data_IF_386369499151
#
_entry.id   IF_386369499151
#
_cell.length_a   1.000
_cell.length_b   1.000
_cell.length_c   1.000
_cell.angle_alpha   90.00
_cell.angle_beta   90.00
_cell.angle_gamma   90.00
#
_symmetry.space_group_name_H-M   'P 1'
#
loop_
_entity.id
_entity.type
_entity.pdbx_description
1 polymer ?
#
# COMPACT_ATOMS: atom_id res chain seq x y z
N UNK A 1 -12.56 10.25 22.81
CA UNK A 1 -11.66 8.58 22.86
C UNK A 1 -11.08 8.19 23.48
N UNK A 2 -10.68 7.51 23.99
CA UNK A 2 -9.17 6.94 24.36
C UNK A 2 -8.38 5.97 24.07
N UNK A 3 -7.13 5.95 23.43
CA UNK A 3 -6.75 4.54 22.41
C UNK A 3 -6.30 3.56 23.21
N UNK A 4 -6.71 2.27 22.16
CA UNK A 4 -6.89 1.26 23.26
C UNK A 4 -5.20 1.29 22.77
N UNK A 5 -4.52 0.08 24.20
CA UNK A 5 -2.49 -0.09 23.83
C UNK A 5 -2.12 -0.47 22.79
N UNK A 6 -3.25 -1.04 22.24
CA UNK A 6 -2.50 -1.95 21.02
C UNK A 6 -2.51 -0.91 19.64
N UNK A 7 -2.92 -0.01 19.54
CA UNK A 7 -3.30 1.24 18.58
C UNK A 7 -1.93 2.48 18.88
N UNK A 8 -2.18 2.38 20.22
CA UNK A 8 -0.95 2.88 21.25
C UNK A 8 0.18 2.57 20.33
N UNK A 9 0.69 1.27 20.45
CA UNK A 9 2.17 0.83 20.35
C UNK A 9 1.95 0.34 18.68
N UNK A 10 1.07 0.48 17.77
CA UNK A 10 1.32 0.36 16.49
C UNK A 10 1.78 2.13 16.03
N UNK A 11 1.00 2.50 16.23
CA UNK A 11 1.03 4.65 15.65
C UNK A 11 1.94 5.34 16.72
N UNK A 12 2.61 4.97 18.02
CA UNK A 12 3.53 5.66 18.52
C UNK A 12 4.92 5.83 17.83
N UNK A 13 5.68 6.99 17.90
CA UNK A 13 5.29 8.42 18.25
C UNK A 13 4.28 9.04 17.06
N UNK A 14 3.31 9.68 17.66
CA UNK A 14 1.84 10.38 17.11
C UNK A 14 2.53 11.37 16.09
N UNK A 15 3.71 11.97 15.72
CA UNK A 15 4.56 12.67 14.98
C UNK A 15 4.47 11.55 13.54
N UNK A 16 3.21 11.94 12.85
CA UNK A 16 3.08 11.13 11.54
C UNK A 16 1.73 11.74 10.65
N UNK A 17 2.06 11.27 9.40
CA UNK A 17 0.60 11.63 8.55
C UNK A 17 -0.51 11.29 8.98
N UNK A 18 -1.81 11.43 8.51
CA UNK A 18 -3.36 11.03 8.35
C UNK A 18 -3.47 11.41 7.30
N UNK A 19 -4.70 10.87 7.30
CA UNK A 19 -5.28 11.29 5.30
C UNK A 19 -6.12 10.71 5.56
N UNK A 20 -7.52 11.97 4.74
CA UNK A 20 -9.07 12.00 4.72
C UNK A 20 -9.50 12.59 3.39
N UNK A 21 -9.37 12.68 2.28
CA UNK A 21 -8.63 11.69 1.22
C UNK A 21 -7.24 12.12 1.41
N UNK A 22 -7.30 13.93 1.62
CA UNK A 22 -5.92 14.53 1.81
C UNK A 22 -4.64 13.78 3.20
N UNK A 23 -3.56 14.11 3.05
CA UNK A 23 -2.41 13.78 3.79
C UNK A 23 -2.06 15.19 4.40
N UNK A 24 -2.00 15.06 5.87
CA UNK A 24 -1.59 16.14 6.43
C UNK A 24 -0.94 15.40 7.83
N UNK A 25 0.13 16.50 8.60
CA UNK A 25 0.94 15.69 9.33
C UNK A 25 0.42 16.40 10.79
N UNK A 26 0.37 15.43 11.90
CA UNK A 26 0.23 15.61 13.16
C UNK A 26 1.01 15.16 14.16
N UNK A 27 1.22 15.76 14.80
CA UNK A 27 2.12 15.74 15.76
C UNK A 27 2.53 15.42 17.19
N UNK A 28 0.71 15.08 17.72
CA UNK A 28 0.39 14.88 19.23
C UNK A 28 -0.71 13.35 19.11
N UNK A 29 -0.87 12.78 20.50
CA UNK A 29 -1.50 11.54 20.33
C UNK A 29 -3.09 12.39 20.41
N UNK A 30 -3.09 13.88 20.60
CA UNK A 30 -4.46 14.61 21.07
C UNK A 30 -4.86 14.88 19.37
N UNK A 31 -4.29 15.22 18.93
CA UNK A 31 -4.40 15.33 17.65
C UNK A 31 -4.69 14.11 16.94
N UNK A 32 -4.05 12.80 17.06
CA UNK A 32 -4.58 11.89 16.31
C UNK A 32 -6.04 10.97 16.88
N UNK A 33 -6.23 11.36 18.35
CA UNK A 33 -7.56 11.02 18.55
C UNK A 33 -8.50 12.29 17.78
N UNK A 34 -8.29 13.24 17.53
CA UNK A 34 -9.10 14.32 17.11
C UNK A 34 -9.27 14.11 16.12
N UNK A 35 -8.25 13.65 14.91
CA UNK A 35 -8.70 13.12 13.91
C UNK A 35 -9.39 12.32 13.53
N UNK A 36 -9.32 10.70 14.56
CA UNK A 36 -9.85 10.01 14.33
C UNK A 36 -11.85 10.26 14.80
N UNK A 37 -11.85 11.10 16.03
CA UNK A 37 -13.25 11.13 16.42
C UNK A 37 -14.02 12.01 15.59
N UNK A 38 -13.09 13.07 14.43
CA UNK A 38 -13.68 14.06 13.37
C UNK A 38 -14.46 12.85 12.05
N UNK A 39 -13.49 12.18 11.80
CA UNK A 39 -13.54 11.27 10.54
C UNK A 39 -14.17 9.53 10.91
N UNK A 40 -14.29 9.40 12.16
CA UNK A 40 -14.82 7.69 12.22
C UNK A 40 -15.83 7.78 11.65
N UNK A 41 -16.67 6.74 10.89
CA UNK A 41 -17.87 6.29 10.23
C UNK A 41 -18.54 7.61 9.14
N UNK A 42 -17.30 8.72 9.16
CA UNK A 42 -17.60 9.88 8.55
C UNK A 42 -17.36 9.54 7.11
N UNK A 43 -15.99 8.60 7.23
CA UNK A 43 -14.81 9.12 6.47
C UNK A 43 -13.90 8.38 6.57
N UNK A 44 -12.77 7.39 5.54
CA UNK A 44 -12.01 7.33 5.94
C UNK A 44 -10.62 7.18 7.03
N UNK A 45 -10.11 6.48 7.63
CA UNK A 45 -9.21 7.10 8.65
C UNK A 45 -8.47 6.25 8.23
N UNK A 46 -7.29 6.72 7.96
CA UNK A 46 -5.61 6.42 7.26
C UNK A 46 -4.41 7.00 8.33
N UNK A 47 -3.27 6.52 8.55
CA UNK A 47 -2.32 7.02 9.16
C UNK A 47 -0.73 6.38 7.96
N UNK A 48 -0.01 7.31 8.43
CA UNK A 48 1.31 6.47 7.89
C UNK A 48 1.66 5.32 8.57
N UNK A 49 2.50 4.17 8.27
CA UNK A 49 3.19 2.98 8.89
C UNK A 49 4.04 3.03 9.56
N UNK A 50 5.09 4.14 9.17
CA UNK A 50 5.92 4.77 9.94
C UNK A 50 6.08 6.18 10.60
N UNK A 51 6.85 6.83 11.49
CA UNK A 51 6.78 7.51 11.99
C UNK A 51 7.25 8.69 11.29
N UNK A 52 7.42 10.24 10.97
CA UNK A 52 7.57 10.98 10.36
C UNK A 52 9.51 11.22 10.63
N UNK A 53 9.88 10.61 11.88
CA UNK A 53 11.13 10.91 12.00
C UNK A 53 12.33 9.98 11.11
N UNK A 54 11.50 8.44 10.64
CA UNK A 54 11.75 7.89 9.41
C UNK A 54 12.22 6.40 10.08
N UNK A 55 11.75 6.30 11.28
CA UNK A 55 12.64 5.21 12.16
C UNK A 55 11.10 4.60 11.72
N UNK A 56 11.80 2.98 11.37
CA UNK A 56 11.29 1.73 11.32
C UNK A 56 11.32 0.71 12.13
N UNK A 57 9.94 0.71 12.78
CA UNK A 57 9.26 -0.15 13.65
C UNK A 57 8.69 -1.07 13.77
N UNK A 58 8.40 -1.53 12.12
CA UNK A 58 7.49 -2.76 12.04
C UNK A 58 7.62 -2.96 10.47
N UNK A 59 7.32 -4.24 9.54
CA UNK A 59 6.83 -4.37 8.30
C UNK A 59 5.31 -4.80 8.65
N UNK A 60 4.89 -3.84 7.33
CA UNK A 60 3.47 -4.03 7.20
C UNK A 60 2.94 -4.99 5.68
N UNK A 61 2.00 -5.77 6.14
CA UNK A 61 1.74 -6.42 4.86
C UNK A 61 0.35 -6.51 4.90
N UNK A 62 -0.23 -6.10 3.60
CA UNK A 62 -1.45 -5.56 3.02
C UNK A 62 -1.91 -7.09 1.83
N UNK A 63 -3.03 -7.73 2.82
CA UNK A 63 -3.11 -8.70 1.60
C UNK A 63 -4.81 -9.05 1.16
N UNK A 64 -4.90 -8.32 0.21
CA UNK A 64 -6.11 -8.27 -0.36
C UNK A 64 -6.92 -8.86 -1.73
N UNK A 65 -8.19 -9.65 -1.30
CA UNK A 65 -8.42 -10.01 -2.96
C UNK A 65 -9.53 -9.34 -3.12
N UNK A 66 -9.80 -9.52 -4.47
CA UNK A 66 -11.27 -9.30 -5.24
C UNK A 66 -12.53 -9.85 -4.88
N UNK A 67 -12.13 -11.14 -4.18
CA UNK A 67 -13.62 -11.90 -3.97
C UNK A 67 -13.58 -11.63 -2.34
N UNK A 68 -13.09 -10.76 -1.73
CA UNK A 68 -13.24 -10.30 -0.52
C UNK A 68 -12.53 -11.33 0.62
N UNK A 69 -12.81 -11.15 1.62
CA UNK A 69 -12.18 -11.76 3.11
C UNK A 69 -12.25 -13.20 2.63
N UNK A 70 -12.74 -14.07 1.72
CA UNK A 70 -12.48 -15.35 1.35
C UNK A 70 -11.69 -15.51 0.83
N UNK A 71 -11.25 -14.77 -0.27
CA UNK A 71 -10.37 -14.69 -1.14
C UNK A 71 -8.70 -14.58 -0.59
N UNK A 72 -8.64 -13.92 0.38
CA UNK A 72 -7.53 -13.43 0.86
C UNK A 72 -6.75 -14.33 2.32
N UNK A 73 -8.24 -14.73 3.07
CA UNK A 73 -7.84 -15.77 4.20
C UNK A 73 -6.77 -16.42 3.98
N UNK A 74 -6.80 -17.67 2.99
CA UNK A 74 -5.52 -18.37 3.56
C UNK A 74 -4.07 -18.32 3.05
N UNK A 75 -3.84 -17.38 2.28
CA UNK A 75 -2.73 -16.66 2.21
C UNK A 75 -2.22 -16.07 3.41
N UNK A 76 -3.19 -15.09 3.77
CA UNK A 76 -3.26 -14.15 4.94
C UNK A 76 -2.81 -15.27 6.43
N UNK A 77 -3.70 -16.59 6.41
CA UNK A 77 -2.97 -17.22 7.64
C UNK A 77 -1.83 -18.17 7.53
N UNK A 78 -1.44 -18.15 6.12
CA UNK A 78 -0.15 -18.91 5.81
C UNK A 78 0.81 -17.98 6.61
N UNK A 79 0.93 -16.71 6.19
CA UNK A 79 1.77 -15.51 6.31
C UNK A 79 1.93 -15.44 7.80
N UNK A 80 0.79 -15.71 9.02
CA UNK A 80 0.52 -14.96 10.18
C UNK A 80 0.90 -16.25 10.85
N UNK A 81 0.77 -17.78 10.17
CA UNK A 81 1.23 -18.49 11.01
C UNK A 81 3.02 -18.48 10.58
N UNK A 82 3.41 -18.55 9.58
CA UNK A 82 4.53 -18.52 9.19
C UNK A 82 5.53 -17.34 10.03
N UNK A 83 4.92 -16.54 9.87
CA UNK A 83 5.71 -15.10 11.21
C UNK A 83 5.75 -16.18 12.74
N UNK A 84 4.70 -16.26 12.78
CA UNK A 84 4.49 -16.75 14.26
C UNK A 84 5.45 -18.01 14.68
N UNK A 85 5.58 -18.44 13.71
CA UNK A 85 6.68 -20.22 13.93
C UNK A 85 8.05 -20.08 13.63
N UNK A 86 8.48 -18.46 13.32
CA UNK A 86 9.92 -17.87 13.31
C UNK A 86 9.99 -17.07 14.76
N UNK A 87 8.96 -17.13 15.71
CA UNK A 87 8.95 -16.59 16.72
C UNK A 87 8.89 -14.90 16.76
N UNK A 88 8.41 -14.47 15.74
CA UNK A 88 8.26 -13.04 15.38
C UNK A 88 6.93 -12.33 16.64
N UNK A 89 6.45 -11.50 16.63
CA UNK A 89 5.27 -10.79 17.32
C UNK A 89 4.47 -9.75 15.84
N UNK A 90 3.45 -10.09 15.90
CA UNK A 90 2.70 -10.16 14.91
C UNK A 90 1.34 -9.68 15.20
N UNK A 91 0.86 -8.34 14.93
CA UNK A 91 -0.51 -7.93 15.26
C UNK A 91 -1.66 -7.90 13.93
N UNK A 92 -2.56 -9.16 14.00
CA UNK A 92 -3.02 -9.15 12.78
C UNK A 92 -4.78 -8.27 13.06
N UNK A 93 -5.15 -7.72 11.72
CA UNK A 93 -5.74 -6.76 11.66
C UNK A 93 -7.13 -7.05 10.29
N UNK A 94 -8.24 -7.19 10.68
CA UNK A 94 -9.43 -7.05 9.41
C UNK A 94 -8.92 -5.27 9.02
N UNK A 95 -8.99 -5.54 7.43
CA UNK A 95 -9.06 -4.39 6.45
C UNK A 95 -10.57 -3.46 6.49
N UNK A 96 -11.25 -4.53 7.23
CA UNK A 96 -13.14 -3.71 7.26
C UNK A 96 -13.60 -3.99 5.62
N UNK A 97 -13.09 -4.74 4.95
CA UNK A 97 -13.81 -4.61 3.27
C UNK A 97 -13.48 -6.05 2.88
N UNK A 98 -11.74 -6.36 2.69
CA UNK A 98 -11.86 -7.20 1.60
C UNK A 98 -10.30 -8.06 1.96
N UNK A 99 -9.83 -7.95 3.12
CA UNK A 99 -8.68 -8.35 3.49
C UNK A 99 -7.91 -8.18 4.58
N UNK A 100 -6.96 -8.05 5.03
CA UNK A 100 -6.16 -8.48 6.57
C UNK A 100 -4.93 -7.80 5.87
N UNK A 101 -4.44 -7.24 7.38
CA UNK A 101 -3.50 -6.18 7.53
C UNK A 101 -2.44 -7.18 8.78
N UNK A 102 -1.36 -7.33 8.42
CA UNK A 102 -0.15 -7.75 9.58
C UNK A 102 0.89 -6.93 9.88
N UNK A 103 0.52 -6.77 10.97
CA UNK A 103 2.21 -5.94 11.68
C UNK A 103 3.25 -7.23 12.37
N UNK A 104 4.11 -7.05 11.64
CA UNK A 104 5.18 -7.55 12.11
C UNK A 104 6.13 -6.74 12.62
N UNK A 105 6.41 -6.42 14.22
CA UNK A 105 6.88 -5.32 14.73
C UNK A 105 8.61 -5.49 14.96
N UNK A 106 8.92 -4.68 14.96
CA UNK A 106 10.12 -5.02 15.01
C UNK A 106 10.94 -3.57 16.25
N UNK A 107 12.29 -3.98 16.42
CA UNK A 107 13.04 -2.91 17.37
C UNK A 107 12.93 -1.53 16.53
N UNK A 108 12.61 0.00 17.24
CA UNK A 108 12.80 0.86 16.02
C UNK A 108 13.92 1.21 16.05
N UNK A 109 14.08 1.68 14.99
CA UNK A 109 15.59 2.01 14.18
C UNK A 109 15.37 2.87 13.43
N UNK A 110 16.44 4.08 13.26
CA UNK A 110 16.23 4.95 11.94
C UNK A 110 17.51 4.39 11.10
N UNK A 111 17.53 4.44 9.71
CA UNK A 111 18.48 3.97 8.77
C UNK A 111 18.80 4.74 7.29
N UNK A 112 19.88 4.82 7.13
CA UNK A 112 19.90 6.03 5.96
C UNK A 112 19.25 5.60 4.40
N UNK A 113 19.22 3.88 4.67
CA UNK A 113 18.59 3.38 3.13
C UNK A 113 17.56 2.36 3.76
N UNK A 114 16.90 2.94 4.37
CA UNK A 114 15.11 2.32 4.94
C UNK A 114 14.46 1.41 3.73
N UNK A 115 14.77 2.05 3.02
CA UNK A 115 13.42 1.75 1.71
C UNK A 115 13.93 0.26 1.29
N UNK A 116 15.35 0.30 1.17
CA UNK A 116 16.49 -0.83 0.26
C UNK A 116 16.37 -2.02 1.34
N UNK A 117 16.50 -1.95 2.79
CA UNK A 117 16.61 -2.58 3.80
C UNK A 117 15.21 -3.64 3.70
N UNK A 118 14.15 -2.53 3.99
CA UNK A 118 12.98 -3.05 4.16
C UNK A 118 12.38 -3.31 2.88
N UNK A 119 12.58 -3.24 1.89
CA UNK A 119 12.58 -4.41 0.52
C UNK A 119 12.96 -5.43 0.48
N UNK A 120 14.13 -5.85 1.25
CA UNK A 120 15.00 -7.08 1.23
C UNK A 120 14.52 -7.76 1.82
N UNK A 121 13.91 -7.30 3.10
CA UNK A 121 13.49 -8.16 4.84
C UNK A 121 12.02 -8.22 4.54
N UNK A 122 11.19 -8.02 3.31
CA UNK A 122 9.94 -8.25 2.68
C UNK A 122 10.28 -9.26 1.92
N UNK A 123 10.28 -8.84 0.87
CA UNK A 123 10.94 -10.02 0.03
C UNK A 123 11.72 -11.20 0.35
N UNK A 124 12.42 -11.69 1.58
CA UNK A 124 13.50 -12.69 2.24
C UNK A 124 12.15 -12.98 2.51
N UNK A 125 11.21 -12.73 3.29
CA UNK A 125 9.99 -13.12 4.23
C UNK A 125 9.08 -13.26 3.86
N UNK A 126 8.51 -13.07 2.39
CA UNK A 126 7.64 -13.73 1.66
C UNK A 126 8.25 -14.79 0.78
N UNK A 127 9.43 -14.24 -0.07
CA UNK A 127 10.16 -15.72 -0.58
C UNK A 127 9.72 -16.87 0.05
N UNK A 128 10.86 -17.35 1.66
CA UNK A 128 10.48 -18.08 2.59
C UNK A 128 9.20 -18.66 2.73
N UNK A 129 8.08 -18.11 2.97
CA UNK A 129 6.41 -18.33 3.42
C UNK A 129 5.65 -18.83 2.21
N UNK A 130 6.55 -17.91 0.67
CA UNK A 130 5.16 -19.08 -0.38
C UNK A 130 5.99 -19.45 -1.43
N UNK A 131 7.60 -19.24 -1.09
CA UNK A 131 8.53 -19.65 -2.34
C UNK A 131 8.34 -18.89 -3.67
N UNK A 132 8.76 -19.26 -4.86
CA UNK A 132 9.00 -18.11 -5.78
C UNK A 132 9.41 -19.31 -7.04
N UNK A 133 8.93 -18.66 -8.13
CA UNK A 133 9.43 -19.57 -9.55
C UNK A 133 10.61 -19.70 -10.18
N UNK A 134 10.82 -20.47 -10.80
CA UNK A 134 12.10 -20.34 -11.80
C UNK A 134 12.79 -19.02 -12.56
N UNK A 135 11.51 -17.87 -12.36
CA UNK A 135 11.33 -16.98 -13.22
C UNK A 135 11.70 -15.34 -11.98
N UNK A 136 11.84 -16.38 -10.71
CA UNK A 136 11.63 -15.56 -9.42
C UNK A 136 11.02 -14.46 -9.22
N UNK A 137 9.53 -14.81 -9.42
CA UNK A 137 8.28 -14.12 -9.16
C UNK A 137 7.42 -15.14 -7.75
N UNK A 138 7.84 -14.42 -6.63
CA UNK A 138 6.96 -14.79 -5.36
C UNK A 138 5.70 -15.10 -5.12
N UNK A 139 5.60 -16.76 -5.65
CA UNK A 139 4.44 -17.10 -5.20
C UNK A 139 2.63 -17.04 -4.78
N UNK A 140 2.76 -15.75 -4.53
CA UNK A 140 1.70 -15.11 -3.79
C UNK A 140 0.88 -14.16 -4.56
N UNK A 141 -0.11 -14.12 -4.55
CA UNK A 141 -1.26 -13.35 -5.51
C UNK A 141 -2.42 -12.03 -4.96
N UNK A 142 -2.37 -12.36 -3.71
CA UNK A 142 -3.04 -11.39 -2.31
C UNK A 142 -2.34 -10.26 -1.49
N UNK A 143 -0.96 -10.69 -1.44
CA UNK A 143 -0.30 -9.41 -1.06
C UNK A 143 0.09 -8.42 -1.89
N UNK A 144 -0.23 -7.38 -1.36
CA UNK A 144 0.08 -5.83 -2.25
C UNK A 144 1.19 -5.64 -2.60
N UNK A 145 1.55 -5.94 -3.76
CA UNK A 145 3.37 -5.66 -4.21
C UNK A 145 3.77 -3.79 -3.88
N UNK A 146 2.87 -3.08 -3.86
CA UNK A 146 3.04 -1.91 -3.19
C UNK A 146 3.61 -1.71 -2.02
N UNK A 147 3.57 -2.01 -1.17
CA UNK A 147 4.59 -2.75 0.34
C UNK A 147 5.68 -2.60 0.04
N UNK A 148 6.02 -3.13 -0.78
CA UNK A 148 7.51 -3.62 -0.93
C UNK A 148 8.58 -2.43 -0.71
N UNK A 149 9.25 -2.14 0.05
CA UNK A 149 10.11 -1.12 0.23
C UNK A 149 9.31 0.22 0.47
N UNK A 150 7.74 0.43 0.62
CA UNK A 150 6.73 1.64 0.62
C UNK A 150 7.01 2.37 1.91
N UNK A 151 8.03 2.91 2.19
CA UNK A 151 8.19 3.82 3.65
C UNK A 151 7.38 4.87 3.80
N UNK A 152 6.78 5.47 2.79
CA UNK A 152 5.59 6.06 2.47
C UNK A 152 4.12 5.45 2.67
N UNK A 153 3.67 4.10 3.34
CA UNK A 153 2.60 3.39 3.02
C UNK A 153 1.80 4.13 4.16
N UNK A 154 0.55 3.87 3.66
CA UNK A 154 -0.07 4.59 4.95
C UNK A 154 -1.25 3.49 4.71
N UNK A 155 -1.64 2.96 6.08
CA UNK A 155 -2.74 1.84 5.86
C UNK A 155 -4.29 2.34 7.11
N UNK A 156 -5.41 2.19 6.67
CA UNK A 156 -6.27 2.21 7.61
C UNK A 156 -6.04 1.96 9.19
N UNK A 157 -6.85 3.34 10.08
CA UNK A 157 -6.39 2.71 11.39
C UNK A 157 -6.98 1.62 11.99
N UNK A 158 -6.96 0.96 12.79
CA UNK A 158 -7.74 0.13 13.34
C UNK A 158 -8.75 0.49 14.67
N UNK A 159 -9.78 -0.05 14.41
CA UNK A 159 -10.90 0.23 15.40
C UNK A 159 -11.61 1.52 14.89
N UNK A 160 -11.67 1.75 13.25
CA UNK A 160 -11.77 2.91 12.82
C UNK A 160 -13.28 2.48 11.87
N UNK A 161 -14.62 3.15 11.84
CA UNK A 161 -15.47 2.65 11.21
C UNK A 161 -15.22 3.07 9.95
N UNK A 162 -15.72 2.04 8.73
CA UNK A 162 -16.00 2.54 7.54
C UNK A 162 -16.87 3.60 7.15
N UNK A 163 -16.77 4.28 5.66
CA UNK A 163 -17.87 5.32 5.52
C UNK A 163 -19.39 4.50 5.10
N UNK A 164 -20.44 5.34 5.39
CA UNK A 164 -21.76 4.73 5.81
C UNK A 164 -22.21 3.69 4.68
N UNK A 165 -21.13 3.43 3.44
CA UNK A 165 -21.99 2.26 2.04
C UNK A 165 -21.47 1.18 3.04
N UNK A 166 -20.49 1.10 3.79
CA UNK A 166 -20.41 -0.66 4.25
C UNK A 166 -20.20 -0.45 5.86
N UNK A 167 -19.93 0.73 6.34
CA UNK A 167 -20.66 0.29 7.96
C UNK A 167 -19.94 -0.85 8.84
N UNK A 168 -18.65 -1.14 8.07
CA UNK A 168 -17.94 -2.05 8.89
C UNK A 168 -16.77 -1.43 9.70
N UNK A 169 -16.06 -2.40 10.45
CA UNK A 169 -14.94 -1.69 11.20
C UNK A 169 -13.53 -2.07 10.35
N UNK A 170 -12.47 -1.51 10.57
CA UNK A 170 -11.26 -1.93 10.77
C UNK A 170 -10.64 -2.43 11.58
N UNK A 171 -10.48 -3.82 12.24
CA UNK A 171 -10.98 -4.21 13.63
C UNK A 171 -9.47 -5.11 14.05
N UNK A 172 -8.56 -5.28 15.25
CA UNK A 172 -8.10 -6.41 15.64
C UNK A 172 -8.44 -7.83 15.71
N UNK A 173 -8.15 -8.74 15.66
CA UNK A 173 -8.23 -10.34 15.19
C UNK A 173 -7.36 -10.46 16.81
N UNK A 174 -8.40 -11.66 17.66
CA UNK A 174 -7.46 -12.04 18.37
C UNK A 174 -6.23 -13.07 17.86
N UNK A 175 -4.96 -13.85 18.49
CA UNK A 175 -3.79 -14.19 18.50
C UNK A 175 -4.38 -15.55 17.63
N UNK A 176 -5.39 -16.50 18.34
CA UNK A 176 -5.75 -17.60 17.70
C UNK A 176 -6.88 -17.56 16.33
N UNK A 177 -6.92 -16.33 15.44
CA UNK A 177 -7.51 -16.09 14.43
C UNK A 177 -7.61 -16.92 13.79
N UNK A 178 -6.75 -17.73 12.89
CA UNK A 178 -6.55 -18.83 11.98
C UNK A 178 -7.14 -19.61 12.18
N UNK A 179 -7.62 -20.11 13.73
CA UNK A 179 -8.81 -21.39 13.27
C UNK A 179 -10.47 -20.41 13.31
N UNK A 180 -10.50 -19.56 12.96
CA UNK A 180 -12.14 -18.74 12.32
C UNK A 180 -12.27 -19.03 11.62
N UNK A 181 -13.81 -19.25 11.51
CA UNK A 181 -14.57 -19.52 9.92
C UNK A 181 -14.32 -17.89 9.74
N UNK A 182 -14.80 -18.03 8.06
CA UNK A 182 -15.05 -17.13 7.17
C UNK A 182 -16.40 -16.16 8.01
N UNK A 183 -17.22 -16.95 8.51
CA UNK A 183 -18.42 -16.15 9.26
C UNK A 183 -17.88 -15.79 10.49
N UNK A 184 -17.23 -16.16 11.63
CA UNK A 184 -16.84 -15.55 12.39
C UNK A 184 -15.60 -14.27 12.44
N UNK A 185 -14.61 -14.43 11.54
CA UNK A 185 -14.14 -13.21 10.79
C UNK A 185 -15.10 -11.89 10.27
N UNK A 186 -16.15 -12.45 9.60
CA UNK A 186 -16.74 -11.04 9.20
C UNK A 186 -17.69 -10.58 10.18
N UNK A 187 -18.28 -11.42 11.69
CA UNK A 187 -18.46 -10.89 12.55
C UNK A 187 -17.68 -10.12 13.34
N UNK A 188 -16.31 -10.35 13.41
CA UNK A 188 -15.84 -9.06 14.15
C UNK A 188 -15.79 -8.21 13.45
N UNK A 189 -15.88 -7.84 12.10
CA UNK A 189 -16.01 -6.52 11.53
C UNK A 189 -17.48 -5.90 12.25
N UNK A 190 -18.20 -6.64 12.92
CA UNK A 190 -19.39 -5.59 13.54
C UNK A 190 -19.38 -4.32 14.46
N UNK A 191 -17.98 -4.55 15.10
CA UNK A 191 -17.78 -3.73 16.15
C UNK A 191 -16.18 -3.81 16.46
N UNK A 192 -15.78 -2.54 17.06
CA UNK A 192 -14.73 -2.65 17.11
C UNK A 192 -14.04 -3.67 18.21
N UNK A 193 -13.22 -4.42 17.81
CA UNK A 193 -12.20 -5.03 18.99
C UNK A 193 -10.61 -5.11 19.69
N UNK A 194 -10.82 -5.08 21.21
CA UNK A 194 -9.00 -4.86 21.47
C UNK A 194 -9.07 -6.65 22.25
N UNK A 195 -7.58 -6.60 22.05
CA UNK A 195 -6.67 -7.79 22.78
C UNK A 195 -5.62 -7.67 23.19
N UNK A 196 -5.52 -8.48 24.17
CA UNK A 196 -3.89 -8.27 24.96
C UNK A 196 -3.53 -9.27 23.84
N UNK A 197 -2.09 -8.94 23.31
CA UNK A 197 -1.20 -10.17 22.35
C UNK A 197 -0.46 -10.02 22.95
N UNK A 198 0.12 -11.29 23.59
CA UNK A 198 1.19 -11.98 24.13
C UNK A 198 2.75 -11.49 23.52
N UNK A 199 3.61 -10.70 23.76
CA UNK A 199 4.82 -10.34 22.93
C UNK A 199 5.85 -10.47 23.50
N UNK A 200 6.23 -11.68 23.56
CA UNK A 200 7.22 -12.45 24.52
C UNK A 200 7.87 -13.04 22.98
N UNK A 201 7.50 -12.91 21.60
CA UNK A 201 8.33 -12.85 21.01
C UNK A 201 9.38 -12.01 20.66
N UNK A 202 10.67 -12.34 19.65
CA UNK A 202 11.71 -11.64 19.06
C UNK A 202 11.02 -10.09 18.34
N UNK A 203 11.67 -9.09 18.66
CA UNK A 203 11.94 -7.95 17.95
C UNK A 203 13.01 -7.55 17.16
N UNK A 204 13.33 -8.05 15.74
CA UNK A 204 14.10 -8.00 14.88
C UNK A 204 14.45 -6.96 14.44
N UNK A 205 15.61 -6.50 14.19
CA UNK A 205 15.79 -5.05 13.12
C UNK A 205 15.63 -5.62 11.83
N UNK A 206 15.83 -4.64 10.39
CA UNK A 206 15.65 -4.56 9.15
C UNK A 206 17.10 -5.60 8.90
N UNK A 207 17.95 -5.46 9.28
CA UNK A 207 19.42 -6.33 9.33
C UNK A 207 19.15 -7.70 9.85
N UNK A 208 18.62 -8.70 10.72
CA UNK A 208 18.52 -9.17 11.13
C UNK A 208 17.95 -10.68 10.08
N UNK A 209 17.50 -9.28 9.01
CA UNK A 209 16.49 -10.79 7.86
C UNK A 209 17.64 -10.51 6.86
N UNK A 210 17.73 -12.51 6.38
CA UNK A 210 18.67 -12.70 5.23
C UNK A 210 18.29 -11.97 4.10
N UNK A 211 19.33 -11.80 3.01
CA UNK A 211 19.15 -11.61 1.49
C UNK A 211 18.16 -12.46 1.16
N UNK A 212 17.13 -12.06 0.26
CA UNK A 212 16.47 -13.01 -0.70
C UNK A 212 17.53 -13.66 -1.18
N UNK A 213 16.49 -14.72 -2.09
CA UNK A 213 17.49 -15.58 -3.25
C UNK A 213 17.74 -14.53 -4.56
N UNK A 214 19.12 -15.16 -4.54
CA UNK A 214 19.69 -14.29 -5.92
C UNK A 214 18.39 -13.60 -7.10
N UNK A 215 17.66 -14.64 -7.28
CA UNK A 215 16.86 -14.57 -8.49
C UNK A 215 15.63 -13.51 -7.92
N UNK A 216 15.46 -13.48 -6.92
CA UNK A 216 14.55 -12.37 -6.50
C UNK A 216 14.92 -11.08 -6.06
N UNK A 217 16.47 -11.15 -5.98
CA UNK A 217 16.77 -9.56 -6.01
C UNK A 217 16.89 -8.50 -7.02
N UNK A 218 16.63 -9.03 -8.30
CA UNK A 218 15.66 -8.88 -9.75
C UNK A 218 14.58 -8.39 -9.61
N UNK A 219 13.89 -8.27 -8.32
CA UNK A 219 12.66 -7.04 -8.29
C UNK A 219 12.58 -5.78 -8.81
N UNK A 220 13.81 -5.28 -8.73
CA UNK A 220 13.77 -3.66 -9.51
C UNK A 220 13.67 -4.46 -11.01
N UNK A 221 13.71 -5.60 -11.19
CA UNK A 221 13.77 -6.01 -12.65
C UNK A 221 11.87 -6.26 -12.80
N UNK A 222 11.15 -6.58 -12.03
CA UNK A 222 9.90 -6.88 -12.30
C UNK A 222 9.46 -5.65 -11.69
N UNK A 223 9.72 -4.35 -11.16
CA UNK A 223 9.63 -3.51 -11.42
C UNK A 223 10.06 -2.56 -12.51
N UNK A 224 10.95 -3.16 -12.96
CA UNK A 224 11.57 -2.56 -14.62
C UNK A 224 11.77 -3.85 -14.96
N UNK A 225 10.90 -4.84 -15.43
CA UNK A 225 10.76 -5.52 -16.78
C UNK A 225 10.69 -4.63 -17.64
N UNK A 226 11.56 -3.85 -18.21
CA UNK A 226 11.30 -3.61 -19.48
C UNK A 226 10.57 -4.49 -20.80
N UNK A 227 9.72 -4.59 -20.61
CA UNK A 227 9.01 -5.31 -21.46
C UNK A 227 9.90 -5.25 -23.33
N UNK A 228 10.48 -6.04 -23.29
CA UNK A 228 11.30 -6.34 -24.24
C UNK A 228 10.81 -6.48 -25.57
N UNK A 229 9.36 -5.74 -25.73
CA UNK A 229 8.79 -5.77 -27.14
C UNK A 229 7.61 -4.51 -26.67
N UNK A 230 7.37 -3.27 -27.43
CA UNK A 230 6.53 -2.35 -26.98
C UNK A 230 5.26 -3.27 -26.90
N UNK A 231 4.58 -3.22 -25.52
CA UNK A 231 3.48 -4.29 -25.39
C UNK A 231 2.23 -3.10 -25.40
N UNK A 232 2.00 -3.27 -26.32
CA UNK A 232 0.39 -2.79 -26.89
C UNK A 232 -0.45 -3.33 -25.73
N UNK A 233 -0.52 -2.42 -24.53
CA UNK A 233 -1.66 -2.21 -23.36
C UNK A 233 -0.60 -2.98 -22.38
N UNK A 234 0.17 -1.98 -21.90
CA UNK A 234 0.93 -2.01 -20.50
C UNK A 234 0.11 -1.71 -19.51
N UNK A 235 -0.22 -3.65 -19.09
CA UNK A 235 -0.88 -3.92 -17.83
C UNK A 235 -0.48 -3.23 -16.73
N UNK A 236 0.65 -2.87 -16.57
CA UNK A 236 0.94 -1.74 -15.09
C UNK A 236 0.46 -0.39 -15.18
N UNK A 237 0.70 0.34 -15.74
CA UNK A 237 -0.35 1.93 -15.85
C UNK A 237 -1.72 1.41 -16.29
N UNK A 238 -2.73 0.31 -16.66
CA UNK A 238 -3.59 0.16 -16.43
C UNK A 238 -4.48 -0.21 -15.29
N UNK A 239 -3.35 -0.17 -14.42
CA UNK A 239 -3.71 -0.26 -13.07
C UNK A 239 -3.97 0.49 -12.15
N UNK A 240 -3.11 1.23 -12.86
CA UNK A 240 -2.55 2.83 -11.49
C UNK A 240 -3.20 4.21 -12.25
N UNK A 241 -3.56 4.00 -13.46
CA UNK A 241 -4.30 4.97 -14.23
C UNK A 241 -6.41 4.95 -14.74
N UNK A 242 -6.39 5.74 -14.00
CA UNK A 242 -7.97 5.76 -14.12
C UNK A 242 -8.34 5.02 -15.44
N UNK A 243 -9.35 4.69 -16.18
CA UNK A 243 -9.44 3.49 -17.45
C UNK A 243 -9.62 4.75 -18.57
N UNK A 244 -9.97 6.01 -18.47
CA UNK A 244 -9.98 7.02 -19.28
C UNK A 244 -8.90 7.67 -19.56
N UNK A 245 -7.78 7.71 -18.66
CA UNK A 245 -6.34 8.42 -18.80
C UNK A 245 -5.67 7.50 -19.46
N UNK A 246 -5.23 5.96 -19.07
CA UNK A 246 -4.74 4.57 -19.60
C UNK A 246 -5.56 4.57 -21.17
N UNK A 247 -6.45 4.75 -21.41
CA UNK A 247 -7.10 4.20 -23.08
C UNK A 247 -6.45 5.15 -24.08
N UNK A 248 -6.09 6.83 -23.81
CA UNK A 248 -5.38 8.20 -24.36
C UNK A 248 -4.43 7.42 -23.76
N UNK A 249 -4.17 7.64 -22.98
CA UNK A 249 -2.14 7.16 -22.66
C UNK A 249 -1.78 6.11 -23.52
N UNK A 250 -2.34 5.38 -24.02
CA UNK A 250 -1.86 4.13 -25.03
C UNK A 250 -2.19 4.43 -26.38
N UNK A 251 -2.36 5.98 -27.24
CA UNK A 251 -2.34 6.33 -28.23
C UNK A 251 -0.60 6.30 -28.28
N UNK A 252 -0.52 6.56 -29.80
CA UNK A 252 0.74 6.77 -30.59
C UNK A 252 1.06 8.38 -30.40
N UNK A 253 0.16 8.96 -29.83
CA UNK A 253 0.43 10.60 -29.84
C UNK A 253 -0.99 11.08 -28.76
N UNK A 254 -0.41 10.95 -27.06
CA UNK A 254 -1.20 11.49 -26.51
C UNK A 254 -1.40 12.83 -26.51
N UNK A 255 -2.93 13.52 -25.98
CA UNK A 255 -2.90 15.00 -26.25
C UNK A 255 -2.06 14.95 -25.11
N UNK A 256 -1.26 16.38 -24.74
CA UNK A 256 -0.52 17.16 -23.86
C UNK A 256 -1.74 17.40 -22.47
N UNK A 257 -3.22 17.76 -22.57
CA UNK A 257 -4.11 17.48 -21.12
C UNK A 257 -4.00 15.91 -20.74
N UNK A 258 -3.82 14.87 -21.45
CA UNK A 258 -3.89 13.62 -20.89
C UNK A 258 -2.37 13.49 -20.66
N UNK A 259 -1.45 13.72 -20.64
CA UNK A 259 -0.28 13.67 -20.74
C UNK A 259 0.10 14.28 -18.98
N UNK A 260 -0.73 15.72 -18.64
CA UNK A 260 -0.38 16.08 -17.49
C UNK A 260 -1.32 15.54 -16.54
N UNK A 261 -2.33 15.05 -17.21
CA UNK A 261 -3.33 14.58 -16.15
C UNK A 261 -2.92 13.04 -15.79
N UNK A 262 -2.22 12.48 -16.33
CA UNK A 262 -1.90 11.12 -15.65
C UNK A 262 -0.82 11.31 -15.35
N UNK A 263 0.40 12.34 -15.84
CA UNK A 263 1.34 12.41 -14.72
C UNK A 263 1.00 12.95 -13.39
N UNK A 264 -0.21 13.91 -13.28
CA UNK A 264 -0.78 14.18 -11.70
C UNK A 264 -1.05 12.92 -11.05
N UNK A 265 -1.72 11.69 -11.70
CA UNK A 265 -2.03 10.95 -10.71
C UNK A 265 -0.92 9.85 -10.18
N UNK A 266 -0.15 9.88 -11.32
CA UNK A 266 1.10 8.93 -11.11
C UNK A 266 2.25 9.78 -9.64
N UNK A 267 2.13 11.45 -10.12
CA UNK A 267 3.09 11.52 -8.89
C UNK A 267 2.35 11.59 -7.71
N UNK A 268 1.04 11.37 -7.59
CA UNK A 268 0.75 10.66 -6.27
C UNK A 268 1.89 9.51 -5.35
N UNK A 269 2.28 8.92 -6.52
CA UNK A 269 2.85 7.21 -5.91
C UNK A 269 4.16 7.09 -6.33
N UNK A 270 4.63 7.95 -7.53
CA UNK A 270 6.29 7.68 -7.74
C UNK A 270 6.59 9.11 -8.20
N UNK A 271 7.98 8.90 -7.89
CA UNK A 271 8.99 10.40 -8.55
C UNK A 271 9.21 10.17 -9.95
N UNK A 272 9.50 11.63 -10.25
CA UNK A 272 9.65 12.16 -11.87
C UNK A 272 10.49 11.02 -12.95
N UNK A 273 11.62 11.08 -12.49
CA UNK A 273 12.36 9.79 -12.78
C UNK A 273 11.67 8.48 -13.45
N UNK A 274 11.36 7.82 -12.23
CA UNK A 274 10.32 6.58 -12.74
C UNK A 274 9.20 6.49 -13.79
N UNK A 275 8.57 8.00 -13.25
CA UNK A 275 7.22 8.08 -14.81
C UNK A 275 7.86 8.50 -15.89
N UNK A 276 9.29 9.29 -15.96
CA UNK A 276 9.64 9.59 -17.10
C UNK A 276 10.37 7.73 -17.57
N UNK A 277 10.70 6.83 -17.17
CA UNK A 277 11.32 5.64 -17.66
C UNK A 277 9.89 5.16 -17.98
N UNK A 278 8.68 4.97 -17.57
CA UNK A 278 7.20 4.50 -17.82
C UNK A 278 6.65 5.03 -19.01
N UNK A 279 6.82 6.45 -19.39
CA UNK A 279 6.44 7.33 -20.42
C UNK A 279 7.67 6.82 -21.36
N UNK A 280 8.84 6.49 -21.44
CA UNK A 280 9.65 6.33 -22.44
C UNK A 280 9.74 4.97 -22.79
N UNK A 281 9.00 3.94 -22.30
CA UNK A 281 8.94 2.81 -22.62
C UNK A 281 7.09 2.76 -23.27
N UNK A 282 6.49 3.33 -23.25
CA UNK A 282 5.09 3.63 -24.59
C UNK A 282 5.42 4.26 -25.62
N UNK A 283 7.06 4.59 -26.27
CA UNK A 283 7.01 4.92 -27.64
C UNK A 283 6.03 5.66 -28.08
N UNK A 284 5.78 6.66 -27.73
CA UNK A 284 5.22 7.79 -28.43
C UNK A 284 5.76 7.99 -29.77
N UNK A 285 5.31 8.33 -30.83
CA UNK A 285 6.01 9.05 -31.91
C UNK A 285 5.90 10.18 -31.87
N UNK A 286 5.98 10.99 -31.11
CA UNK A 286 6.56 12.55 -30.52
C UNK A 286 7.44 12.59 -29.11
N UNK A 287 8.04 11.60 -28.89
CA UNK A 287 8.46 11.16 -27.46
C UNK A 287 10.24 12.43 -27.53
N UNK A 288 10.24 13.62 -27.09
CA UNK A 288 11.25 14.26 -26.43
C UNK A 288 11.74 14.13 -25.38
N UNK A 289 12.66 13.43 -25.02
CA UNK A 289 13.27 13.29 -23.06
C UNK A 289 12.71 14.56 -22.69
N UNK A 290 14.10 15.81 -23.04
CA UNK A 290 14.14 17.11 -22.37
C UNK A 290 12.73 17.26 -21.86
N UNK A 291 11.79 17.41 -23.05
CA UNK A 291 10.40 18.30 -23.08
C UNK A 291 9.87 17.22 -21.95
N UNK A 292 9.51 16.07 -21.94
CA UNK A 292 8.96 15.33 -20.77
C UNK A 292 9.46 15.36 -19.46
N UNK A 293 10.36 15.24 -19.15
CA UNK A 293 11.08 15.89 -18.42
C UNK A 293 10.76 16.48 -17.32
N UNK A 294 10.76 17.70 -18.03
CA UNK A 294 10.09 19.15 -17.69
C UNK A 294 9.18 19.03 -17.17
N UNK A 295 7.98 18.36 -18.62
CA UNK A 295 6.59 18.63 -17.90
C UNK A 295 6.09 17.81 -16.95
N UNK A 296 7.22 16.57 -16.76
CA UNK A 296 6.70 15.83 -15.31
C UNK A 296 6.52 16.46 -14.31
N UNK A 297 7.91 17.37 -14.27
CA UNK A 297 8.79 18.28 -12.80
C UNK A 297 7.57 19.17 -12.68
N UNK A 298 7.45 19.70 -13.69
CA UNK A 298 6.14 21.14 -13.39
C UNK A 298 4.69 20.51 -13.02
N UNK A 299 4.43 19.09 -13.14
CA UNK A 299 3.21 18.70 -12.76
C UNK A 299 3.33 18.69 -11.43
N UNK A 300 4.05 18.14 -10.66
CA UNK A 300 4.30 18.77 -9.55
C UNK A 300 3.80 19.51 -8.00
N UNK A 301 3.28 20.48 -8.62
CA UNK A 301 2.54 21.50 -8.03
C UNK A 301 0.97 21.39 -8.54
N UNK A 302 0.77 20.10 -9.64
CA UNK A 302 -0.88 20.18 -9.41
C UNK A 302 -1.78 19.13 -8.62
N UNK A 303 -2.44 19.27 -8.88
CA UNK A 303 -3.40 18.15 -8.29
C UNK A 303 -4.41 17.51 -8.85
N UNK A 304 -4.51 16.37 -8.43
CA UNK A 304 -5.23 15.19 -9.29
C UNK A 304 -6.70 15.49 -9.78
N UNK A 305 -6.87 16.19 -11.00
CA UNK A 305 -7.87 16.33 -11.88
C UNK A 305 -9.49 15.60 -11.91
N UNK A 306 -10.48 16.11 -11.44
CA UNK A 306 -11.79 15.95 -10.92
C UNK A 306 -12.64 15.45 -12.52
N UNK A 307 -13.40 13.93 -12.42
CA UNK A 307 -13.77 13.72 -13.96
C UNK A 307 -13.90 14.97 -14.39
N UNK A 308 -15.03 15.66 -13.98
CA UNK A 308 -15.69 17.22 -14.52
C UNK A 308 -14.82 18.22 -15.06
N UNK A 309 -13.48 18.20 -14.31
CA UNK A 309 -12.18 18.46 -15.49
C UNK A 309 -11.66 17.97 -16.41
N UNK A 310 -11.42 16.53 -16.41
CA UNK A 310 -11.00 15.94 -17.05
C UNK A 310 -12.00 15.38 -18.79
N UNK A 311 -13.52 15.95 -18.63
CA UNK A 311 -14.42 16.21 -19.66
C UNK A 311 -14.52 17.62 -20.04
N UNK A 312 -14.11 18.50 -19.36
CA UNK A 312 -13.49 19.90 -19.89
C UNK A 312 -12.40 19.89 -20.83
N UNK A 313 -11.79 18.96 -20.77
CA UNK A 313 -10.33 18.80 -21.12
C UNK A 313 -10.35 17.99 -22.39
N UNK A 314 -11.67 17.73 -22.47
CA UNK A 314 -12.18 16.41 -24.09
C UNK A 314 -11.47 15.40 -23.92
N UNK A 315 -11.26 14.83 -22.74
CA UNK A 315 -10.93 13.24 -22.19
C UNK A 315 -12.18 12.98 -22.25
N UNK A 316 -13.38 12.04 -23.12
CA UNK A 316 -14.16 11.50 -23.35
C UNK A 316 -14.47 10.35 -22.19
N UNK A 317 -15.93 10.43 -21.72
CA UNK A 317 -16.03 9.03 -20.74
C UNK A 317 -15.06 8.99 -19.81
N UNK A 318 -15.33 9.87 -18.43
CA UNK A 318 -14.64 9.32 -17.24
C UNK A 318 -15.65 8.40 -16.93
N UNK A 319 -15.05 6.80 -17.05
CA UNK A 319 -15.75 5.80 -16.58
C UNK A 319 -16.36 5.40 -15.39
N UNK A 320 -16.88 6.35 -14.85
CA UNK A 320 -17.37 6.47 -13.19
C UNK A 320 -19.00 5.65 -13.31
N UNK A 321 -18.39 4.56 -14.04
CA UNK A 321 -19.68 3.58 -13.73
C UNK A 321 -18.77 2.75 -12.80
N UNK A 322 -20.14 2.80 -11.18
CA UNK A 322 -19.87 2.01 -10.45
C UNK A 322 -18.95 2.16 -8.83
#
# INVERSE_FOLDING_TARGET
>A
MKLDATTQMLFSPFDREVANPKRWRIHTEDEFIKFIDQNNGASDCYSSIYPADGAVDKIFFDIDSPNGITGSIDESRRLYSWLLSKGYNVIPVLSGKKGFHHYLLLKPKQYDNSKSLLTRATLSILSECFGYGEDGVIKTTMVDPHIVGDVRRISRIPNTLRPPENLTWCTYLPADWVKMTTAELVSQMKSPRTYDYDLDGTFPTLEDFPDPPAEIMDWKLVESIEPAHPIKGNTFLKNLLRPCLYRHMMLDHPGHSVRVAATVDLLGFYEPGEIFEMYKSLGWSDWDPELTMEQIVSCRSLSPYGCKKLKQLGIPEACCVG
#
